data_IF_562414771050
#
_entry.id   IF_562414771050
#
_cell.length_a   1.000
_cell.length_b   1.000
_cell.length_c   1.000
_cell.angle_alpha   90.00
_cell.angle_beta   90.00
_cell.angle_gamma   90.00
#
_symmetry.space_group_name_H-M   'P 1'
#
loop_
_entity.id
_entity.type
_entity.pdbx_description
1 polymer ?
#
# COMPACT_ATOMS: atom_id res chain seq x y z
N UNK A 1 6.06 13.15 5.87
CA UNK A 1 5.39 11.89 5.40
C UNK A 1 5.07 12.13 3.42
N UNK A 2 5.39 11.16 2.64
CA UNK A 2 5.38 10.95 1.23
C UNK A 2 4.03 10.78 0.90
N UNK A 3 2.92 10.91 -0.03
CA UNK A 3 2.01 9.91 -0.09
C UNK A 3 1.94 9.74 -2.04
N UNK A 4 1.90 8.89 -2.15
CA UNK A 4 1.37 8.18 -3.91
C UNK A 4 -0.21 8.58 -3.76
N UNK A 5 -0.46 9.28 -5.46
CA UNK A 5 -1.70 9.63 -5.77
C UNK A 5 -1.59 10.12 -7.57
N UNK A 6 -2.76 9.30 -7.68
CA UNK A 6 -3.18 9.81 -9.15
C UNK A 6 -3.91 10.84 -9.22
N UNK A 7 -3.64 11.59 -10.49
CA UNK A 7 -4.72 12.50 -11.01
C UNK A 7 -6.71 12.28 -10.90
N UNK A 8 -6.82 12.93 -10.34
CA UNK A 8 -7.76 12.81 -10.69
C UNK A 8 -8.84 13.12 -11.94
N UNK A 9 -10.13 13.11 -12.72
CA UNK A 9 -10.72 12.85 -13.47
C UNK A 9 -10.62 14.79 -13.80
N UNK A 10 -11.38 15.54 -12.68
CA UNK A 10 -11.43 16.41 -12.37
C UNK A 10 -10.51 17.59 -11.50
N UNK A 11 -9.44 18.36 -12.25
CA UNK A 11 -8.60 18.92 -11.77
C UNK A 11 -8.62 19.76 -10.41
N UNK A 12 -10.03 19.97 -10.48
CA UNK A 12 -10.54 20.88 -9.10
C UNK A 12 -10.47 19.97 -7.92
N UNK A 13 -10.92 18.43 -8.47
CA UNK A 13 -10.95 17.73 -7.31
C UNK A 13 -9.49 17.09 -7.11
N UNK A 14 -8.58 16.88 -7.52
CA UNK A 14 -7.40 16.82 -7.60
C UNK A 14 -6.39 18.00 -6.61
N UNK A 15 -6.23 19.28 -6.98
CA UNK A 15 -6.44 20.04 -6.08
C UNK A 15 -6.71 20.42 -4.89
N UNK A 16 -7.80 20.34 -4.46
CA UNK A 16 -8.64 20.15 -3.92
C UNK A 16 -7.94 18.93 -2.75
N UNK A 17 -7.39 17.44 -3.02
CA UNK A 17 -6.59 16.88 -2.50
C UNK A 17 -5.54 17.10 -2.20
N UNK A 18 -4.81 17.60 -3.07
CA UNK A 18 -3.35 18.04 -2.61
C UNK A 18 -3.56 19.15 -1.86
N UNK A 19 -4.16 20.05 -1.61
CA UNK A 19 -4.66 20.99 -0.74
C UNK A 19 -4.52 20.59 0.78
N UNK A 20 -5.36 19.70 0.94
CA UNK A 20 -5.62 18.80 2.20
C UNK A 20 -4.48 17.87 2.31
N UNK A 21 -3.60 17.59 1.31
CA UNK A 21 -2.89 16.48 1.75
C UNK A 21 -1.46 17.79 2.44
N UNK A 22 -1.37 18.78 1.78
CA UNK A 22 0.02 19.63 2.17
C UNK A 22 -0.49 20.60 3.60
N UNK A 23 -2.01 20.39 3.67
CA UNK A 23 -2.31 21.16 4.88
C UNK A 23 -1.97 20.24 6.23
N UNK A 24 -2.22 18.85 5.69
CA UNK A 24 -1.96 17.64 6.83
C UNK A 24 -0.54 17.61 6.78
N UNK A 25 0.49 18.17 6.26
CA UNK A 25 2.01 18.07 6.56
C UNK A 25 2.92 17.01 5.52
N UNK A 26 1.97 16.03 4.82
CA UNK A 26 2.09 15.59 3.47
C UNK A 26 2.60 16.10 2.31
N UNK A 27 3.79 16.06 1.96
CA UNK A 27 4.53 16.13 0.48
C UNK A 27 3.69 15.32 -0.76
N UNK A 28 2.93 15.32 -1.65
CA UNK A 28 2.50 14.52 -2.47
C UNK A 28 3.80 14.18 -3.44
N UNK A 29 4.07 13.08 -3.73
CA UNK A 29 5.50 13.13 -4.34
C UNK A 29 4.36 12.37 -5.63
N UNK A 30 4.12 13.74 -6.38
CA UNK A 30 3.76 13.62 -8.28
C UNK A 30 2.67 12.48 -8.54
N UNK A 31 3.66 11.77 -9.64
CA UNK A 31 2.61 10.89 -10.26
C UNK A 31 3.29 10.09 -9.56
N UNK A 32 2.33 8.47 -9.20
CA UNK A 32 2.73 7.34 -8.60
C UNK A 32 3.66 6.95 -9.92
N UNK A 33 4.15 7.30 -11.06
CA UNK A 33 5.15 7.31 -11.94
C UNK A 33 6.96 7.84 -11.38
N UNK A 34 6.99 8.76 -10.66
CA UNK A 34 8.06 9.20 -10.15
C UNK A 34 8.95 8.59 -8.93
N UNK A 35 9.47 7.17 -9.70
CA UNK A 35 10.10 6.24 -8.84
C UNK A 35 11.31 6.98 -8.41
N UNK A 36 11.90 8.11 -9.22
CA UNK A 36 12.81 8.91 -8.87
C UNK A 36 13.07 9.60 -7.06
N UNK A 37 11.50 10.14 -7.56
CA UNK A 37 11.59 10.86 -6.44
C UNK A 37 11.30 10.34 -5.49
N UNK A 38 10.61 9.02 -5.15
CA UNK A 38 10.41 7.92 -4.16
C UNK A 38 12.06 7.49 -3.79
N UNK A 39 12.87 7.20 -4.46
CA UNK A 39 14.40 6.70 -4.34
C UNK A 39 15.26 7.71 -3.21
N UNK A 40 14.58 8.67 -4.15
CA UNK A 40 15.53 10.57 -3.28
C UNK A 40 15.08 10.25 -1.80
N UNK A 41 13.80 9.97 -1.84
CA UNK A 41 12.67 10.91 -0.55
C UNK A 41 13.31 9.15 0.75
N UNK A 42 13.06 8.02 0.47
CA UNK A 42 13.77 7.09 0.61
C UNK A 42 15.50 7.37 1.41
N UNK A 43 16.08 7.26 0.59
CA UNK A 43 17.72 8.02 0.72
C UNK A 43 17.88 9.05 1.69
N UNK A 44 17.08 9.90 1.59
CA UNK A 44 16.70 11.22 2.39
C UNK A 44 16.45 10.70 3.78
N UNK A 45 16.46 9.63 4.13
CA UNK A 45 15.52 9.17 5.58
C UNK A 45 13.91 9.72 5.58
N UNK A 46 13.74 9.91 4.07
CA UNK A 46 11.93 9.83 4.45
C UNK A 46 10.95 9.44 4.56
N UNK A 47 10.35 9.21 4.97
CA UNK A 47 8.99 7.78 4.99
C UNK A 47 7.86 8.13 4.13
N UNK A 48 7.93 7.16 3.01
CA UNK A 48 6.78 6.87 2.37
C UNK A 48 5.52 6.33 2.57
N UNK A 49 4.38 6.50 2.11
CA UNK A 49 2.80 6.43 2.72
C UNK A 49 2.48 4.92 1.09
N UNK A 50 2.03 3.88 1.41
CA UNK A 50 2.05 3.73 -0.04
C UNK A 50 0.67 2.54 0.25
N UNK A 51 -0.79 2.83 -0.62
CA UNK A 51 -1.90 2.03 -0.22
C UNK A 51 -1.20 0.65 -1.62
N UNK A 52 -1.53 -0.39 -0.43
CA UNK A 52 -1.42 -1.75 -1.41
C UNK A 52 -2.33 -2.74 -1.47
N UNK A 53 -3.53 -2.79 -1.36
CA UNK A 53 -4.70 -3.25 -1.12
C UNK A 53 -5.53 -2.77 -2.47
N UNK A 54 -5.16 -2.41 -3.45
CA UNK A 54 -5.86 -2.22 -5.17
C UNK A 54 -5.37 -3.45 -6.03
N UNK A 55 -6.21 -3.93 -6.59
CA UNK A 55 -6.13 -4.69 -8.02
C UNK A 55 -4.77 -3.64 -8.69
N UNK A 56 -3.63 -4.82 -9.07
CA UNK A 56 -2.57 -4.03 -9.57
C UNK A 56 -2.68 -4.78 -11.12
N UNK A 57 -3.81 -5.63 -11.21
CA UNK A 57 -3.44 -6.20 -12.50
C UNK A 57 -2.45 -7.15 -13.17
N UNK A 58 -1.88 -6.88 -14.09
CA UNK A 58 -0.67 -7.61 -14.82
C UNK A 58 0.47 -6.64 -14.04
N UNK A 59 0.46 -5.46 -13.08
CA UNK A 59 1.46 -5.06 -12.28
C UNK A 59 1.81 -6.07 -11.07
N UNK A 60 0.99 -6.85 -10.39
CA UNK A 60 1.12 -7.18 -9.25
C UNK A 60 1.58 -8.69 -9.38
N UNK A 61 1.69 -9.52 -8.01
CA UNK A 61 2.10 -10.99 -8.19
C UNK A 61 0.40 -11.62 -7.37
N UNK A 62 0.05 -12.85 -7.97
CA UNK A 62 -0.81 -13.18 -7.29
C UNK A 62 -0.70 -14.02 -6.16
N UNK A 63 -1.20 -13.29 -5.14
CA UNK A 63 -1.43 -13.85 -3.55
C UNK A 63 -2.57 -13.65 -2.90
N UNK A 64 -2.23 -14.64 -1.93
CA UNK A 64 -3.91 -14.97 -0.84
C UNK A 64 -4.24 -13.79 -0.18
N UNK A 65 -5.35 -13.03 -0.73
CA UNK A 65 -6.00 -11.98 -0.14
C UNK A 65 -6.92 -12.49 0.72
N UNK A 66 -7.35 -12.45 2.16
CA UNK A 66 -8.50 -13.09 2.81
C UNK A 66 -8.99 -14.52 2.46
N UNK A 67 -7.69 -15.09 2.23
CA UNK A 67 -7.81 -16.63 1.55
C UNK A 67 -8.14 -16.85 -0.26
N UNK A 68 -8.11 -15.74 -0.65
CA UNK A 68 -8.42 -15.86 -2.18
C UNK A 68 -7.54 -15.17 -2.95
N UNK A 69 -7.03 -15.75 -4.34
CA UNK A 69 -5.82 -15.18 -4.97
C UNK A 69 -6.28 -13.68 -5.51
N UNK A 70 -5.44 -12.75 -5.20
CA UNK A 70 -5.42 -11.19 -5.62
C UNK A 70 -4.66 -10.78 -5.88
N UNK A 71 -3.93 -9.75 -7.14
CA UNK A 71 -3.07 -9.33 -7.44
C UNK A 71 -2.94 -8.18 -7.02
N UNK A 72 -1.31 -8.01 -6.53
CA UNK A 72 -1.04 -7.32 -5.07
C UNK A 72 -0.34 -6.39 -5.91
N UNK A 73 -0.01 -5.10 -5.37
CA UNK A 73 1.01 -4.53 -6.15
C UNK A 73 3.04 -4.71 -5.69
N UNK A 74 3.48 -4.83 -5.83
CA UNK A 74 5.31 -5.36 -5.65
C UNK A 74 6.28 -4.04 -5.78
N UNK A 75 5.54 -2.94 -6.07
CA UNK A 75 6.33 -1.40 -6.12
C UNK A 75 7.12 -1.75 -4.42
N UNK A 76 6.74 -1.67 -3.35
CA UNK A 76 7.06 -1.77 -2.02
C UNK A 76 8.09 -2.87 -1.91
N UNK A 77 7.70 -3.43 -2.12
CA UNK A 77 8.77 -5.00 -1.78
C UNK A 77 10.21 -4.80 -2.08
N UNK A 78 10.10 -4.25 -3.73
CA UNK A 78 11.21 -3.88 -5.23
C UNK A 78 11.98 -2.47 -4.22
N UNK A 79 11.55 -1.68 -3.96
CA UNK A 79 11.86 -0.58 -3.02
C UNK A 79 12.70 -1.13 -2.23
N UNK A 80 12.14 -1.98 -1.06
CA UNK A 80 12.79 -2.40 0.29
C UNK A 80 14.05 -3.14 -0.40
N UNK A 81 14.25 -4.08 -1.43
CA UNK A 81 15.15 -4.99 -1.47
C UNK A 81 16.25 -4.09 -2.31
N UNK A 82 16.07 -3.07 -3.18
CA UNK A 82 16.76 -2.24 -4.14
C UNK A 82 17.66 -1.11 -2.68
N UNK A 83 16.99 -1.01 -1.75
CA UNK A 83 17.27 0.51 -1.20
C UNK A 83 17.48 0.04 0.38
N UNK A 84 17.13 -1.45 0.86
CA UNK A 84 17.28 -1.52 2.15
C UNK A 84 16.08 -1.25 3.63
N UNK A 85 15.51 -0.58 3.00
CA UNK A 85 14.30 0.34 3.50
C UNK A 85 14.06 -0.40 4.65
N UNK A 86 13.19 -0.41 5.74
CA UNK A 86 11.98 -1.52 6.45
C UNK A 86 10.83 -1.18 5.98
N UNK A 87 9.77 -1.52 5.74
CA UNK A 87 8.35 -2.00 5.03
C UNK A 87 7.42 -2.19 6.55
N UNK A 88 6.99 -0.98 6.69
CA UNK A 88 6.18 -0.83 8.30
C UNK A 88 4.66 -1.23 7.86
N UNK A 89 3.78 -2.21 8.12
CA UNK A 89 2.70 -1.60 8.01
C UNK A 89 1.80 -1.16 8.80
N UNK A 90 0.62 -0.29 8.41
CA UNK A 90 0.25 0.98 9.08
C UNK A 90 -1.40 0.23 8.95
N UNK A 91 -2.39 0.81 9.43
CA UNK A 91 -3.87 0.49 9.48
C UNK A 91 -4.41 1.69 10.13
N UNK A 92 -5.88 1.85 10.13
CA UNK A 92 -6.20 3.11 10.41
C UNK A 92 -7.83 2.52 10.86
N UNK A 93 -8.28 2.81 12.16
CA UNK A 93 -9.52 2.49 12.50
C UNK A 93 -10.67 3.98 13.44
N UNK A 94 -11.44 3.71 12.81
CA UNK A 94 -12.60 4.80 12.82
C UNK A 94 -13.23 4.23 14.59
N UNK A 95 -13.56 4.87 15.48
CA UNK A 95 -14.22 4.34 16.46
C UNK A 95 -15.71 5.29 15.96
N UNK A 96 -16.82 4.40 15.84
CA UNK A 96 -17.70 4.26 15.02
C UNK A 96 -18.71 5.87 15.70
N UNK A 97 -18.89 5.50 17.39
CA UNK A 97 -19.44 6.80 18.30
C UNK A 97 -19.23 7.80 18.53
N UNK A 98 -17.53 8.33 17.61
CA UNK A 98 -16.54 9.05 17.84
C UNK A 98 -15.91 9.92 16.63
N UNK A 99 -15.41 11.20 16.61
CA UNK A 99 -14.67 11.31 15.88
C UNK A 99 -13.26 11.27 15.87
N UNK A 100 -12.95 10.21 16.74
CA UNK A 100 -11.58 9.62 16.56
C UNK A 100 -11.26 8.81 15.44
N UNK A 101 -10.05 8.95 15.30
CA UNK A 101 -8.75 7.86 14.30
C UNK A 101 -7.77 7.27 15.37
N UNK A 102 -7.91 5.76 15.24
CA UNK A 102 -7.15 4.91 15.72
C UNK A 102 -5.68 4.33 14.88
N UNK A 103 -4.52 5.23 14.91
CA UNK A 103 -3.66 4.31 13.93
C UNK A 103 -2.84 3.44 14.32
N UNK A 104 -2.32 2.50 13.70
CA UNK A 104 -2.07 1.05 14.19
C UNK A 104 -0.78 0.97 13.43
N UNK A 105 0.84 1.00 14.19
CA UNK A 105 1.72 0.60 13.51
C UNK A 105 2.15 -0.65 14.01
N UNK A 106 2.54 -1.52 12.53
CA UNK A 106 3.00 -2.85 13.12
C UNK A 106 4.60 -3.11 13.21
N UNK A 107 4.95 -4.11 13.53
CA UNK A 107 6.48 -4.37 13.52
C UNK A 107 7.01 -4.42 11.58
N UNK A 108 7.87 -4.15 11.83
CA UNK A 108 8.25 -4.44 10.19
C UNK A 108 8.19 -5.55 9.61
N UNK A 109 8.02 -5.75 8.31
CA UNK A 109 8.28 -7.10 7.74
C UNK A 109 9.69 -7.42 7.57
N UNK A 110 9.74 -8.89 7.80
CA UNK A 110 10.83 -9.29 7.54
C UNK A 110 10.95 -9.96 6.40
N UNK A 111 12.36 -10.18 5.74
CA UNK A 111 12.46 -11.59 5.25
C UNK A 111 12.53 -13.15 5.45
N UNK A 112 12.41 -13.75 4.46
CA UNK A 112 12.91 -15.22 4.90
C UNK A 112 14.45 -15.54 4.93
N UNK A 113 14.85 -16.71 5.71
CA UNK A 113 16.19 -17.44 5.54
C UNK A 113 17.11 -16.07 5.84
N UNK A 114 17.18 -15.32 6.58
CA UNK A 114 18.21 -14.44 6.91
C UNK A 114 18.01 -13.29 5.68
N UNK A 115 17.44 -13.42 4.71
CA UNK A 115 17.27 -12.47 3.71
C UNK A 115 16.66 -10.99 3.69
N UNK A 116 17.05 -10.17 3.45
CA UNK A 116 15.88 -8.84 3.47
C UNK A 116 14.33 -8.98 2.96
N UNK A 117 13.59 -8.11 3.10
CA UNK A 117 12.42 -8.01 2.73
C UNK A 117 12.60 -7.59 1.65
N UNK A 118 11.90 -8.24 0.33
CA UNK A 118 11.15 -7.74 -1.09
C UNK A 118 12.55 -8.87 -1.85
N UNK A 119 13.79 -9.67 -1.13
CA UNK A 119 14.24 -10.50 -2.15
C UNK A 119 13.53 -11.99 -2.64
N UNK A 120 12.65 -12.23 -1.52
CA UNK A 120 11.65 -13.04 -2.29
C UNK A 120 10.42 -12.67 -2.43
N UNK A 121 10.00 -12.22 -4.08
CA UNK A 121 8.36 -10.95 -4.37
C UNK A 121 7.29 -12.00 -3.37
N UNK A 122 7.32 -13.65 -3.57
CA UNK A 122 6.25 -13.93 -3.43
C UNK A 122 5.70 -14.09 -1.86
N UNK A 123 7.23 -14.72 -1.09
CA UNK A 123 6.78 -14.75 0.25
C UNK A 123 6.75 -13.01 1.12
N UNK A 124 6.78 -11.95 0.43
CA UNK A 124 6.95 -10.91 0.64
C UNK A 124 5.69 -10.25 0.33
N UNK A 125 4.92 -10.21 -0.70
CA UNK A 125 3.45 -10.43 -0.76
C UNK A 125 3.03 -11.06 -0.04
N UNK A 126 2.98 -12.04 -0.09
CA UNK A 126 2.10 -13.25 0.65
C UNK A 126 2.08 -12.45 2.23
N UNK A 127 3.11 -12.31 2.50
CA UNK A 127 3.00 -11.96 4.30
C UNK A 127 2.09 -10.27 4.12
N UNK A 128 2.47 -9.61 3.51
CA UNK A 128 1.91 -8.55 3.46
C UNK A 128 -0.01 -8.77 3.24
N UNK A 129 -0.40 -9.16 2.44
CA UNK A 129 -1.31 -9.87 2.76
C UNK A 129 -1.77 -10.25 3.63
N UNK A 130 -1.36 -11.61 4.07
CA UNK A 130 -2.11 -11.81 5.54
C UNK A 130 -2.03 -10.89 6.61
N UNK A 131 -1.30 -9.87 6.85
CA UNK A 131 -1.28 -8.83 7.86
C UNK A 131 -1.93 -7.95 7.60
N UNK A 132 -2.48 -8.12 6.13
CA UNK A 132 -4.05 -6.97 5.74
C UNK A 132 -5.63 -7.99 5.82
N UNK A 133 -5.04 -8.77 5.11
CA UNK A 133 -6.21 -9.89 6.01
C UNK A 133 -6.60 -10.18 7.41
N UNK A 134 -5.61 -10.19 8.25
CA UNK A 134 -6.08 -10.61 9.75
C UNK A 134 -6.69 -8.66 10.16
N UNK A 135 -6.23 -7.36 9.59
CA UNK A 135 -6.98 -6.24 10.40
C UNK A 135 -8.04 -6.39 9.56
N UNK A 136 -8.35 -6.89 8.85
CA UNK A 136 -9.47 -6.65 7.38
C UNK A 136 -10.63 -7.76 8.53
N UNK A 137 -10.19 -8.94 9.10
CA UNK A 137 -11.14 -9.85 9.54
C UNK A 137 -11.35 -9.08 10.85
N UNK A 138 -10.77 -8.52 11.78
CA UNK A 138 -11.10 -7.60 12.68
C UNK A 138 -11.92 -6.54 12.87
N UNK A 139 -11.85 -5.77 11.56
CA UNK A 139 -12.66 -4.97 11.49
C UNK A 139 -13.05 -4.86 10.01
N UNK A 140 -14.07 -5.65 10.09
CA UNK A 140 -14.75 -6.02 8.00
C UNK A 140 -15.23 -5.08 7.79
N UNK A 141 -16.21 -4.07 8.41
CA UNK A 141 -16.87 -2.81 8.14
C UNK A 141 -16.22 -1.77 7.87
N UNK A 142 -15.25 -1.43 8.43
CA UNK A 142 -13.77 -0.77 7.85
C UNK A 142 -12.84 -0.55 6.67
N UNK A 143 -13.06 -1.35 5.97
CA UNK A 143 -12.39 -1.89 4.62
C UNK A 143 -12.99 -0.95 4.02
N UNK A 144 -12.53 -0.97 2.76
CA UNK A 144 -13.29 -0.03 1.29
C UNK A 144 -13.87 -1.20 0.10
N UNK A 145 -14.75 -2.44 0.75
CA UNK A 145 -15.26 -3.08 0.52
C UNK A 145 -15.76 -2.75 -1.70
N UNK A 146 -16.28 -1.20 -1.78
CA UNK A 146 -16.63 -1.07 -3.05
C UNK A 146 -15.41 -0.99 -4.08
N UNK A 147 -14.43 -1.44 -3.91
CA UNK A 147 -12.90 -1.70 -4.48
C UNK A 147 -13.43 -3.21 -5.10
N UNK A 148 -12.72 -3.21 -6.52
CA UNK A 148 -13.27 -4.67 -7.13
C UNK A 148 -11.72 -5.07 -7.20
N UNK A 149 -11.25 -5.66 -5.98
CA UNK A 149 -9.83 -6.02 -5.28
C UNK A 149 -9.48 -7.41 -6.41
N UNK A 150 -10.87 -8.03 -6.71
CA UNK A 150 -10.39 -9.46 -7.13
C UNK A 150 -10.43 -9.42 -8.88
N UNK A 151 -10.86 -8.46 -9.44
CA UNK A 151 -11.41 -8.17 -11.26
C UNK A 151 -10.86 -8.92 -12.02
N UNK A 152 -9.08 -8.53 -11.73
CA UNK A 152 -8.47 -9.08 -12.75
C UNK A 152 -7.80 -10.45 -12.45
N UNK A 153 -7.65 -10.92 -11.55
CA UNK A 153 -7.82 -12.56 -11.38
C UNK A 153 -9.15 -13.32 -11.90
N UNK A 154 -10.82 -13.14 -11.24
CA UNK A 154 -11.29 -13.02 -11.73
C UNK A 154 -11.66 -12.99 -13.38
N UNK A 155 -11.03 -12.17 -14.25
CA UNK A 155 -10.96 -12.07 -15.43
C UNK A 155 -10.38 -13.10 -16.18
N UNK A 156 -9.09 -13.82 -15.37
CA UNK A 156 -8.12 -14.30 -16.23
C UNK A 156 -7.26 -13.52 -16.61
N UNK A 157 -6.49 -12.35 -16.14
CA UNK A 157 -5.90 -11.81 -17.01
C UNK A 157 -4.44 -11.75 -16.86
N UNK A 158 -3.75 -13.12 -16.00
CA UNK A 158 -2.69 -13.62 -15.86
C UNK A 158 -2.21 -14.64 -16.53
N UNK A 159 -3.28 -15.54 -17.64
CA UNK A 159 -2.89 -16.45 -18.29
C UNK A 159 -2.19 -15.92 -19.82
#
# INVERSE_FOLDING_TARGET
MNGLGTDQRDERITNLIMELRNAGGMKALGKASDLKAMIRALQAGEIIAVPVDQDAKKAGIVSPFLGYPASTPIGMAKLADKLGCAVVPAYCVRWLDTHKLELHFLPALKGREGKPYGKDLQSSIDDCNEVISEWIRKYPDQWMWMYPRWESVERGDFD
#
